data_IF_487222725940
#
_entry.id   IF_487222725940
#
_cell.length_a   1.000
_cell.length_b   1.000
_cell.length_c   1.000
_cell.angle_alpha   90.00
_cell.angle_beta   90.00
_cell.angle_gamma   90.00
#
_symmetry.space_group_name_H-M   'P 1'
#
loop_
_entity.id
_entity.type
_entity.pdbx_description
1 polymer ?
#
# COMPACT_ATOMS: atom_id res chain seq x y z
N UNK A 1 69.82 -9.96 -22.49
CA UNK A 1 69.02 -11.08 -21.91
C UNK A 1 67.13 -10.54 -21.47
N UNK A 2 66.09 -10.95 -22.15
CA UNK A 2 64.61 -10.80 -21.82
C UNK A 2 64.57 -11.35 -20.47
N UNK A 3 63.59 -10.38 -19.72
CA UNK A 3 62.18 -10.37 -20.17
C UNK A 3 61.24 -9.27 -19.48
N UNK A 4 60.14 -9.04 -19.18
CA UNK A 4 59.61 -7.09 -18.91
C UNK A 4 58.77 -6.58 -18.00
N UNK A 5 58.33 -5.44 -18.15
CA UNK A 5 56.87 -4.76 -17.85
C UNK A 5 57.02 -4.61 -16.29
N UNK A 6 56.60 -2.73 -16.30
CA UNK A 6 55.61 -2.29 -16.35
C UNK A 6 55.41 -0.76 -16.15
N UNK A 7 55.31 -0.26 -16.56
CA UNK A 7 55.73 1.68 -16.77
C UNK A 7 54.23 1.71 -15.83
N UNK A 8 54.79 3.03 -14.96
CA UNK A 8 54.45 4.37 -14.51
C UNK A 8 52.93 4.40 -14.05
N UNK A 9 52.60 4.87 -12.91
CA UNK A 9 52.23 6.51 -12.42
C UNK A 9 52.50 6.83 -10.99
N UNK A 10 53.62 7.78 -10.41
CA UNK A 10 53.12 8.77 -9.30
C UNK A 10 52.04 8.29 -8.17
N UNK A 11 52.71 8.05 -7.06
CA UNK A 11 51.58 8.48 -5.60
C UNK A 11 53.19 8.85 -5.08
N UNK A 12 53.06 10.54 -4.79
CA UNK A 12 53.82 11.05 -4.06
C UNK A 12 52.75 11.98 -3.18
N UNK A 13 52.25 11.97 -1.79
CA UNK A 13 52.58 12.44 -0.60
C UNK A 13 52.33 13.54 -0.35
N UNK A 14 51.36 13.30 0.92
CA UNK A 14 51.69 13.73 2.33
C UNK A 14 50.65 13.83 2.92
N UNK A 15 50.84 12.66 4.01
CA UNK A 15 50.75 12.91 5.59
C UNK A 15 49.12 12.71 6.48
N UNK A 16 49.08 12.46 7.23
CA UNK A 16 49.49 11.92 8.57
C UNK A 16 48.83 10.72 9.17
N UNK A 17 49.54 9.37 9.49
CA UNK A 17 48.81 8.29 10.16
C UNK A 17 49.12 8.67 11.72
N UNK A 18 47.72 9.52 12.32
CA UNK A 18 47.19 9.48 13.51
C UNK A 18 46.07 8.28 14.15
N UNK A 19 46.47 6.91 14.65
CA UNK A 19 45.80 6.10 15.46
C UNK A 19 44.36 5.67 15.14
N UNK A 20 44.62 4.76 15.00
CA UNK A 20 43.25 3.87 16.07
C UNK A 20 41.51 4.61 15.46
N UNK A 21 40.95 4.09 15.08
CA UNK A 21 39.31 3.36 15.62
C UNK A 21 39.19 2.68 13.86
N UNK A 22 38.76 1.47 13.83
CA UNK A 22 38.17 0.98 13.29
C UNK A 22 36.76 0.93 13.84
N UNK A 23 35.75 2.23 13.89
CA UNK A 23 34.17 2.04 14.30
C UNK A 23 33.49 2.24 13.12
N UNK A 24 33.06 1.72 12.96
CA UNK A 24 31.43 1.47 12.16
C UNK A 24 31.56 2.22 10.98
N UNK A 25 31.08 1.28 9.89
CA UNK A 25 30.59 1.10 8.54
C UNK A 25 29.23 1.05 8.96
N UNK A 26 28.77 1.79 9.82
CA UNK A 26 27.04 2.20 10.28
C UNK A 26 26.10 1.70 8.90
N UNK A 27 25.73 0.59 9.21
CA UNK A 27 24.88 0.27 8.14
C UNK A 27 23.14 0.73 7.76
N UNK A 28 23.39 1.18 6.38
CA UNK A 28 22.39 2.44 6.76
C UNK A 28 20.90 1.50 5.81
N UNK A 29 20.45 0.18 6.89
CA UNK A 29 19.06 -0.50 6.66
C UNK A 29 18.07 -0.07 6.99
N UNK A 30 18.02 1.29 7.90
CA UNK A 30 17.20 1.63 8.87
C UNK A 30 16.32 2.75 8.12
N UNK A 31 15.02 2.59 7.90
CA UNK A 31 13.59 3.31 7.60
C UNK A 31 13.30 4.57 8.42
N UNK A 32 13.33 4.28 10.10
CA UNK A 32 13.45 5.38 10.65
C UNK A 32 14.50 5.32 11.96
N UNK A 33 15.19 6.24 12.05
CA UNK A 33 16.06 7.18 12.69
C UNK A 33 15.30 7.35 14.27
N UNK A 34 16.27 7.08 15.38
CA UNK A 34 15.38 7.48 16.71
C UNK A 34 15.94 9.18 16.65
N UNK A 35 14.55 9.59 16.29
CA UNK A 35 13.91 10.46 16.97
C UNK A 35 14.79 12.22 17.35
N UNK A 36 15.33 12.95 16.14
CA UNK A 36 15.91 14.00 16.36
C UNK A 36 15.44 15.56 17.55
N UNK A 37 13.72 15.40 17.58
CA UNK A 37 13.26 16.09 18.00
C UNK A 37 12.35 15.71 19.61
N UNK A 38 12.65 14.71 19.95
CA UNK A 38 11.86 14.32 20.89
C UNK A 38 10.00 13.47 20.68
N UNK A 39 10.22 13.25 21.56
CA UNK A 39 8.57 12.32 21.54
C UNK A 39 6.86 13.44 20.99
N UNK A 40 7.28 14.77 20.53
CA UNK A 40 6.28 15.36 19.93
C UNK A 40 6.84 15.83 18.35
N UNK A 41 7.32 15.11 17.72
CA UNK A 41 7.52 15.20 16.54
C UNK A 41 6.50 14.60 15.97
N UNK A 42 5.41 14.87 15.29
CA UNK A 42 4.04 14.16 14.67
C UNK A 42 4.28 12.76 14.16
N UNK A 43 4.83 11.55 14.93
CA UNK A 43 4.65 10.36 14.40
C UNK A 43 3.19 9.80 13.59
N UNK A 44 2.96 9.77 12.01
CA UNK A 44 2.23 9.83 11.33
C UNK A 44 1.47 8.50 11.80
N UNK A 45 0.72 8.71 11.42
CA UNK A 45 -0.47 6.99 12.14
C UNK A 45 -0.18 5.54 11.40
N UNK A 46 0.69 6.03 10.40
CA UNK A 46 1.34 4.69 9.73
C UNK A 46 2.35 4.43 10.75
N UNK A 47 3.50 5.17 11.11
CA UNK A 47 4.80 5.20 11.88
C UNK A 47 4.11 4.05 12.98
N UNK A 48 3.04 4.91 14.18
CA UNK A 48 2.56 4.36 15.04
C UNK A 48 1.98 3.24 14.82
N UNK A 49 1.01 2.75 13.06
CA UNK A 49 0.87 1.20 12.87
C UNK A 49 1.97 0.41 12.99
N UNK A 50 3.07 0.97 12.52
CA UNK A 50 4.32 -0.17 12.37
C UNK A 50 4.88 -0.29 13.36
N UNK A 51 5.23 0.52 14.10
CA UNK A 51 5.75 0.36 16.06
C UNK A 51 4.74 -0.71 16.53
N UNK A 52 3.47 -0.62 16.35
CA UNK A 52 2.46 -1.36 17.05
C UNK A 52 2.71 -2.81 16.33
N UNK A 53 2.53 -2.56 15.39
CA UNK A 53 2.83 -4.09 14.31
C UNK A 53 3.80 -4.79 15.28
N UNK A 54 5.25 -4.24 15.41
CA UNK A 54 6.46 -5.12 15.50
C UNK A 54 6.72 -4.49 17.07
N UNK A 55 5.65 -4.26 17.97
CA UNK A 55 6.11 -4.06 19.00
C UNK A 55 6.90 -3.38 19.88
N UNK A 56 7.12 -1.63 19.11
CA UNK A 56 8.88 -1.31 19.28
C UNK A 56 7.81 -0.01 20.13
N UNK A 57 8.78 0.66 20.92
CA UNK A 57 9.07 2.02 21.10
C UNK A 57 8.93 2.82 20.70
N UNK A 58 8.83 4.29 20.83
CA UNK A 58 9.32 5.41 19.86
C UNK A 58 10.36 5.71 19.42
N UNK A 59 11.20 5.31 20.01
CA UNK A 59 12.41 5.44 19.63
C UNK A 59 13.54 4.86 18.81
N UNK A 60 12.51 3.41 19.06
CA UNK A 60 12.91 1.79 18.29
C UNK A 60 13.55 2.10 17.11
N UNK A 61 14.96 1.74 16.46
CA UNK A 61 14.76 1.53 15.20
C UNK A 61 14.07 0.69 14.65
N UNK A 62 13.78 1.16 13.19
CA UNK A 62 12.95 0.23 12.15
C UNK A 62 13.45 -0.41 11.08
N UNK A 63 14.18 -1.79 11.02
CA UNK A 63 14.48 -1.88 9.36
C UNK A 63 13.92 -2.70 8.85
N UNK A 64 14.02 -2.70 6.98
CA UNK A 64 13.19 -3.45 6.08
C UNK A 64 13.00 -4.61 6.64
N UNK A 65 13.96 -5.80 7.47
CA UNK A 65 13.52 -6.81 7.15
C UNK A 65 12.54 -7.21 8.58
N UNK A 66 12.50 -6.14 9.56
CA UNK A 66 11.18 -6.32 10.34
C UNK A 66 9.95 -6.02 9.18
N UNK A 67 9.97 -4.80 8.63
CA UNK A 67 8.66 -4.39 8.06
C UNK A 67 8.18 -5.49 7.20
N UNK A 68 9.40 -6.40 6.67
CA UNK A 68 9.21 -7.22 5.42
C UNK A 68 8.26 -8.39 6.46
N UNK A 69 8.82 -8.79 7.76
CA UNK A 69 7.75 -9.77 9.17
C UNK A 69 6.09 -9.17 8.95
N UNK A 70 5.95 -7.85 9.19
CA UNK A 70 4.71 -7.85 9.01
C UNK A 70 3.84 -8.28 8.07
N UNK A 71 2.86 -9.16 8.76
CA UNK A 71 1.66 -9.52 7.61
C UNK A 71 0.16 -9.03 7.74
N UNK A 72 -0.09 -7.86 9.05
CA UNK A 72 -0.95 -7.32 9.23
C UNK A 72 -0.79 -5.78 9.71
N UNK A 73 -1.32 -5.35 9.10
CA UNK A 73 -1.13 -3.64 10.05
C UNK A 73 -2.56 -2.72 9.89
N UNK A 74 -2.82 -2.14 10.83
CA UNK A 74 -3.59 -1.36 11.19
C UNK A 74 -3.01 -0.18 11.53
N UNK A 75 -3.38 1.06 10.74
CA UNK A 75 -3.01 2.27 11.05
C UNK A 75 -4.00 3.25 10.63
N UNK A 76 -5.30 2.94 10.55
CA UNK A 76 -6.49 3.44 10.21
C UNK A 76 -6.54 5.10 11.50
N UNK A 77 -6.90 6.30 10.64
CA UNK A 77 -6.89 7.47 11.39
C UNK A 77 -8.68 7.63 12.07
N UNK A 78 -8.45 7.92 13.19
CA UNK A 78 -9.63 7.70 14.11
C UNK A 78 -10.47 8.79 14.27
N UNK A 79 -8.92 9.99 14.69
CA UNK A 79 -9.49 11.17 15.35
C UNK A 79 -8.26 12.25 14.71
N UNK A 80 -7.01 12.79 15.21
CA UNK A 80 -5.94 13.25 15.19
C UNK A 80 -4.58 12.63 14.50
N UNK A 81 -4.54 13.09 13.21
CA UNK A 81 -3.57 12.33 12.68
C UNK A 81 -3.66 12.37 11.18
N UNK A 82 -2.88 12.09 9.92
CA UNK A 82 -3.26 12.47 9.02
C UNK A 82 -2.12 10.92 7.94
N UNK A 83 -3.16 10.34 7.01
CA UNK A 83 -1.63 9.97 6.10
C UNK A 83 -2.09 10.36 4.76
N UNK A 84 -0.90 10.86 4.10
CA UNK A 84 -0.65 11.00 2.80
C UNK A 84 0.15 10.17 1.69
N UNK A 85 0.33 10.07 0.71
CA UNK A 85 0.88 9.88 -0.52
C UNK A 85 2.25 9.39 0.08
N UNK A 86 3.60 10.24 1.07
CA UNK A 86 4.76 10.61 1.16
C UNK A 86 4.55 9.26 2.49
N UNK A 87 3.58 9.97 3.72
CA UNK A 87 3.88 8.50 4.80
C UNK A 87 3.76 6.91 4.38
N UNK A 88 2.76 6.79 3.11
CA UNK A 88 2.95 5.65 2.61
C UNK A 88 3.21 4.50 1.83
N UNK A 89 4.75 5.54 1.34
CA UNK A 89 5.75 4.92 0.67
C UNK A 89 6.73 3.63 1.77
N UNK A 90 6.70 3.44 2.99
CA UNK A 90 7.07 2.65 3.46
C UNK A 90 6.77 1.31 3.56
N UNK A 91 5.42 1.18 2.96
CA UNK A 91 4.30 0.02 2.61
C UNK A 91 5.02 -1.18 1.52
N UNK A 92 5.99 -0.45 0.92
CA UNK A 92 7.13 -1.17 -0.52
C UNK A 92 7.74 -1.81 0.52
N UNK A 93 8.19 -1.78 1.47
CA UNK A 93 9.01 -2.70 2.22
C UNK A 93 8.20 -4.37 2.97
N UNK A 94 6.60 -3.75 3.00
CA UNK A 94 6.08 -4.83 3.68
C UNK A 94 5.43 -6.15 3.26
N UNK A 95 6.87 -6.42 2.03
CA UNK A 95 6.32 -7.69 1.30
C UNK A 95 5.15 -8.63 1.44
N UNK A 96 5.54 -9.42 2.96
CA UNK A 96 4.35 -10.24 3.22
C UNK A 96 2.86 -9.85 3.70
N UNK A 97 2.54 -8.51 3.84
CA UNK A 97 1.53 -8.09 3.69
C UNK A 97 0.19 -8.71 3.71
N UNK A 98 -0.70 -9.00 4.53
CA UNK A 98 -2.13 -10.06 4.23
C UNK A 98 -3.19 -8.67 4.33
N UNK A 99 -3.65 -7.97 5.40
CA UNK A 99 -4.30 -7.56 6.30
C UNK A 99 -3.72 -5.76 6.39
N UNK A 100 -3.93 -5.11 5.34
CA UNK A 100 -3.84 -3.47 5.57
C UNK A 100 -5.02 -2.60 5.83
N UNK A 101 -5.36 -1.68 6.65
CA UNK A 101 -6.20 -1.21 6.93
C UNK A 101 -5.61 0.47 7.15
N UNK A 102 -5.78 1.19 6.16
CA UNK A 102 -5.16 2.85 6.07
C UNK A 102 -6.41 3.31 6.48
N UNK A 103 -8.20 3.35 6.79
CA UNK A 103 -8.92 3.83 6.88
C UNK A 103 -8.73 5.08 7.23
N UNK A 104 -9.05 6.40 6.87
CA UNK A 104 -9.05 7.91 7.21
C UNK A 104 -10.62 8.18 6.83
N UNK A 105 -11.37 9.49 7.45
CA UNK A 105 -12.34 10.04 7.10
C UNK A 105 -11.95 11.31 6.65
N UNK A 106 -10.41 11.92 6.64
CA UNK A 106 -9.97 12.77 6.01
C UNK A 106 -8.92 13.03 5.43
N UNK A 107 -8.61 11.25 4.83
CA UNK A 107 -7.09 10.92 4.06
C UNK A 107 -7.21 11.99 2.52
N UNK A 108 -5.88 11.76 2.69
CA UNK A 108 -4.81 12.60 1.65
C UNK A 108 -4.25 11.94 0.64
N UNK A 109 -4.36 10.76 0.94
CA UNK A 109 -4.09 9.73 -0.40
C UNK A 109 -4.52 10.00 -1.61
N UNK A 110 -3.70 9.95 -2.64
CA UNK A 110 -4.32 9.73 -4.05
C UNK A 110 -3.64 8.78 -4.90
N UNK A 111 -2.47 8.66 -4.43
CA UNK A 111 -1.52 7.46 -5.46
C UNK A 111 -1.45 5.98 -4.25
N UNK A 112 -1.71 4.84 -4.93
CA UNK A 112 -1.24 3.98 -4.16
C UNK A 112 -0.10 3.22 -4.58
N UNK A 113 0.71 3.38 -4.95
CA UNK A 113 1.97 2.96 -5.33
C UNK A 113 3.08 2.17 -4.75
N UNK A 114 2.89 2.71 -3.18
CA UNK A 114 3.82 1.99 -2.33
C UNK A 114 2.64 0.41 -2.33
N UNK A 115 1.68 0.08 -2.47
CA UNK A 115 0.67 -1.28 -2.47
C UNK A 115 1.12 -2.31 -4.03
N UNK A 116 1.89 -1.35 -4.87
CA UNK A 116 2.77 -2.33 -6.10
C UNK A 116 3.23 -3.34 -5.61
N UNK A 117 3.03 -4.47 -5.74
CA UNK A 117 3.84 -5.87 -5.34
C UNK A 117 4.06 -6.56 -4.21
N UNK A 118 2.24 -5.55 -3.48
CA UNK A 118 2.03 -6.54 -2.28
C UNK A 118 0.84 -7.65 -2.70
N UNK A 119 1.45 -8.69 -3.25
CA UNK A 119 1.06 -9.80 -3.59
C UNK A 119 -0.07 -10.79 -2.83
N UNK A 120 0.45 -10.58 -2.01
CA UNK A 120 -0.09 -11.21 -0.46
C UNK A 120 -1.45 -10.60 0.50
N UNK A 121 -1.72 -9.69 0.00
CA UNK A 121 -2.57 -9.04 -0.16
C UNK A 121 -4.07 -9.86 0.21
N UNK A 122 -4.90 -9.94 0.89
CA UNK A 122 -6.19 -10.66 1.06
C UNK A 122 -7.31 -9.78 1.30
N UNK A 123 -7.27 -8.60 2.85
CA UNK A 123 -7.76 -8.15 2.79
C UNK A 123 -7.40 -6.49 2.82
N UNK A 124 -7.70 -5.46 2.15
CA UNK A 124 -7.62 -3.65 2.16
C UNK A 124 -8.32 -2.85 2.11
N UNK A 125 -8.24 -2.12 3.25
CA UNK A 125 -9.26 -0.93 3.30
C UNK A 125 -8.65 0.41 3.58
N UNK A 126 -8.99 1.11 2.42
CA UNK A 126 -8.57 2.48 1.63
C UNK A 126 -9.62 3.50 1.89
N UNK A 127 -11.19 3.64 2.84
CA UNK A 127 -11.89 4.14 3.11
C UNK A 127 -11.66 5.71 3.40
N UNK A 128 -12.16 6.63 2.27
CA UNK A 128 -11.96 8.14 2.85
C UNK A 128 -10.86 8.42 2.26
N UNK A 129 -9.82 8.35 1.43
CA UNK A 129 -9.07 8.81 0.54
C UNK A 129 -9.86 9.64 -0.58
N UNK A 130 -8.83 10.12 -1.57
CA UNK A 130 -8.96 10.90 -2.62
C UNK A 130 -8.40 9.92 -4.28
N UNK A 131 -8.58 8.68 -3.79
CA UNK A 131 -7.84 7.56 -4.47
C UNK A 131 -8.81 7.36 -6.01
N UNK A 132 -7.91 6.99 -7.27
CA UNK A 132 -8.96 7.44 -8.07
C UNK A 132 -8.12 6.29 -9.01
N UNK A 133 -6.71 5.61 -9.29
CA UNK A 133 -6.25 4.87 -9.60
C UNK A 133 -5.56 3.64 -8.97
N UNK A 134 -6.50 2.23 -9.54
CA UNK A 134 -6.35 1.43 -9.11
C UNK A 134 -5.69 -0.02 -9.47
N UNK A 135 -4.77 0.73 -10.85
CA UNK A 135 -3.36 0.08 -10.85
C UNK A 135 -2.65 -0.91 -10.41
N UNK A 136 -1.71 0.28 -9.16
CA UNK A 136 -1.07 -0.48 -8.43
C UNK A 136 -1.76 -1.75 -7.68
N UNK A 137 -2.71 -1.81 -7.49
CA UNK A 137 -3.40 -3.46 -7.22
C UNK A 137 -3.57 -4.27 -7.95
N UNK A 138 -2.68 -4.38 -9.05
CA UNK A 138 -3.23 -5.76 -9.90
C UNK A 138 -2.32 -6.80 -9.76
N UNK A 139 -1.68 -7.00 -9.06
CA UNK A 139 -0.36 -7.92 -8.73
C UNK A 139 -1.28 -8.56 -7.45
N UNK A 140 -2.46 -7.95 -6.49
CA UNK A 140 -2.40 -8.32 -5.57
C UNK A 140 -4.34 -9.45 -5.57
N UNK A 141 -3.67 -10.57 -6.44
CA UNK A 141 -4.51 -11.20 -6.95
C UNK A 141 -5.31 -12.38 -5.82
N UNK A 142 -5.00 -11.94 -4.28
CA UNK A 142 -5.57 -12.93 -3.82
C UNK A 142 -6.11 -11.86 -2.88
N UNK A 143 -7.16 -10.77 -2.95
CA UNK A 143 -7.60 -10.10 -2.45
C UNK A 143 -9.29 -10.91 -2.71
N UNK A 144 -9.75 -10.46 -1.43
CA UNK A 144 -11.17 -11.24 -0.88
C UNK A 144 -11.56 -10.22 -0.32
N UNK A 145 -11.49 -9.09 0.30
CA UNK A 145 -12.16 -7.75 0.54
C UNK A 145 -11.30 -6.64 0.32
N UNK A 146 -12.00 -5.80 -0.33
CA UNK A 146 -11.71 -4.25 -0.58
C UNK A 146 -12.63 -3.25 -0.83
N UNK A 147 -12.38 -2.28 0.76
CA UNK A 147 -13.21 -1.37 0.72
C UNK A 147 -12.04 0.09 0.03
N UNK A 148 -13.17 0.81 -0.67
CA UNK A 148 -12.51 2.06 -1.22
C UNK A 148 -13.72 3.27 -0.87
N UNK A 149 -14.66 2.83 -0.06
CA UNK A 149 -16.02 3.73 0.19
C UNK A 149 -15.10 5.14 0.20
N UNK A 150 -15.98 6.22 -0.23
CA UNK A 150 -15.58 7.50 -0.31
C UNK A 150 -14.87 7.99 -0.49
N UNK A 151 -14.10 7.77 -2.26
CA UNK A 151 -12.85 7.74 -2.97
C UNK A 151 -13.38 8.97 -4.32
N UNK A 152 -12.65 8.47 -5.13
CA UNK A 152 -12.51 9.01 -6.23
C UNK A 152 -12.78 8.15 -7.64
N UNK A 153 -12.67 7.08 -7.52
CA UNK A 153 -12.61 6.37 -8.67
C UNK A 153 -13.56 6.35 -9.43
N UNK A 154 -13.42 6.20 -10.89
CA UNK A 154 -14.22 6.15 -11.91
C UNK A 154 -13.66 4.81 -12.71
N UNK A 155 -12.70 4.90 -13.14
CA UNK A 155 -12.00 3.36 -13.55
C UNK A 155 -12.26 2.06 -12.76
N UNK A 156 -12.62 0.86 -13.02
CA UNK A 156 -12.77 0.00 -12.29
C UNK A 156 -12.47 -1.26 -12.95
N UNK A 157 -11.58 -1.14 -14.02
CA UNK A 157 -10.89 -1.84 -15.01
C UNK A 157 -9.80 -2.95 -14.06
N UNK A 158 -9.08 -2.26 -13.62
CA UNK A 158 -8.47 -3.16 -13.42
C UNK A 158 -9.19 -4.51 -12.07
N UNK A 159 -10.14 -4.31 -11.67
CA UNK A 159 -11.33 -4.89 -10.86
C UNK A 159 -11.47 -6.34 -11.34
N UNK A 160 -11.10 -6.63 -12.47
CA UNK A 160 -11.62 -7.51 -13.53
C UNK A 160 -10.74 -9.06 -13.29
N UNK A 161 -9.32 -8.43 -12.97
CA UNK A 161 -8.72 -9.85 -12.55
C UNK A 161 -8.82 -10.77 -11.41
N UNK A 162 -8.82 -9.65 -10.06
CA UNK A 162 -9.51 -10.47 -8.76
C UNK A 162 -10.22 -11.41 -8.69
N UNK A 163 -10.37 -12.58 -9.40
CA UNK A 163 -11.00 -13.77 -9.12
C UNK A 163 -11.48 -14.25 -7.74
N UNK A 164 -10.67 -13.86 -6.66
CA UNK A 164 -10.82 -14.32 -5.07
C UNK A 164 -11.86 -13.23 -4.57
N UNK A 165 -12.13 -11.82 -5.04
CA UNK A 165 -12.78 -11.10 -4.76
C UNK A 165 -14.15 -11.68 -4.00
N UNK A 166 -14.67 -11.00 -2.63
CA UNK A 166 -15.97 -11.87 -2.03
C UNK A 166 -16.38 -10.80 -1.58
N UNK A 167 -15.75 -9.39 -1.10
CA UNK A 167 -16.46 -8.36 -0.57
C UNK A 167 -15.89 -6.87 -1.37
N UNK A 168 -16.46 -6.61 -1.55
CA UNK A 168 -15.77 -5.05 -2.34
C UNK A 168 -17.16 -3.85 -2.30
N UNK A 169 -16.80 -2.72 -1.80
CA UNK A 169 -17.34 -1.77 -1.40
C UNK A 169 -16.54 -0.15 -2.46
N UNK A 170 -17.61 0.10 -2.97
CA UNK A 170 -17.07 1.08 -3.78
C UNK A 170 -18.28 2.39 -3.85
N UNK A 171 -19.28 2.00 -2.70
CA UNK A 171 -20.18 3.31 -2.44
C UNK A 171 -19.74 4.65 -2.37
N UNK A 172 -20.12 5.66 -2.74
CA UNK A 172 -19.46 7.25 -3.12
C UNK A 172 -18.35 7.52 -3.62
N UNK A 173 -18.28 6.78 -5.06
CA UNK A 173 -17.29 7.42 -5.54
C UNK A 173 -17.52 7.29 -7.39
N UNK A 174 -17.20 7.53 -8.53
CA UNK A 174 -17.71 8.09 -9.77
C UNK A 174 -17.84 7.41 -10.58
N UNK A 175 -18.16 6.07 -10.41
CA UNK A 175 -18.12 4.99 -11.32
C UNK A 175 -20.12 5.53 -12.08
N UNK A 176 -19.17 5.08 -13.55
CA UNK A 176 -20.45 4.92 -14.36
C UNK A 176 -20.93 3.71 -14.92
N UNK A 177 -19.83 3.05 -15.55
CA UNK A 177 -19.54 1.71 -16.29
C UNK A 177 -19.24 0.41 -15.04
N UNK A 178 -20.18 -0.39 -14.46
CA UNK A 178 -20.06 -1.81 -14.44
C UNK A 178 -19.22 -2.82 -15.02
N UNK A 179 -19.44 -2.83 -15.99
CA UNK A 179 -18.74 -3.91 -17.43
C UNK A 179 -17.74 -4.71 -16.44
N UNK A 180 -16.92 -3.92 -16.07
CA UNK A 180 -15.37 -4.91 -15.11
C UNK A 180 -15.85 -5.58 -14.09
N UNK A 181 -16.90 -5.43 -13.53
CA UNK A 181 -17.37 -6.14 -12.33
C UNK A 181 -18.27 -7.55 -13.26
N UNK A 182 -18.88 -7.59 -14.10
CA UNK A 182 -19.76 -8.47 -15.12
C UNK A 182 -18.59 -9.23 -15.84
N UNK A 183 -17.85 -8.77 -16.15
CA UNK A 183 -16.28 -9.83 -16.94
C UNK A 183 -15.54 -10.41 -15.28
N UNK A 184 -15.51 -9.87 -14.59
CA UNK A 184 -14.90 -10.72 -13.90
C UNK A 184 -15.42 -11.61 -13.59
N UNK A 185 -15.06 -13.34 -13.42
CA UNK A 185 -15.49 -14.45 -13.20
C UNK A 185 -16.04 -14.74 -11.82
N UNK A 186 -14.84 -14.49 -11.22
CA UNK A 186 -14.58 -14.40 -9.80
C UNK A 186 -16.08 -14.36 -8.90
N UNK A 187 -16.50 -13.14 -8.96
CA UNK A 187 -17.44 -12.79 -8.40
C UNK A 187 -19.62 -13.52 -8.65
N UNK A 188 -19.34 -14.55 -7.96
CA UNK A 188 -19.99 -15.72 -8.13
C UNK A 188 -21.29 -15.50 -6.51
N UNK A 189 -21.80 -16.42 -6.65
CA UNK A 189 -23.26 -16.32 -5.13
C UNK A 189 -22.24 -16.59 -3.87
N UNK A 190 -23.05 -15.31 -3.59
CA UNK A 190 -22.12 -14.74 -2.42
C UNK A 190 -21.26 -14.06 -1.88
N UNK A 191 -20.93 -13.51 -3.13
CA UNK A 191 -20.17 -12.32 -2.85
C UNK A 191 -21.27 -11.06 -2.76
N UNK A 192 -20.81 -9.92 -2.14
CA UNK A 192 -21.29 -8.34 -1.75
C UNK A 192 -20.13 -7.79 -2.87
N UNK A 193 -21.32 -6.66 -3.25
CA UNK A 193 -20.71 -5.51 -4.20
C UNK A 193 -21.99 -4.33 -3.67
N UNK A 194 -21.02 -3.43 -2.62
CA UNK A 194 -21.67 -1.93 -2.70
C UNK A 194 -21.48 -0.86 -3.66
N UNK A 195 -22.55 -0.31 -4.84
CA UNK A 195 -22.05 1.04 -5.57
C UNK A 195 -22.90 1.86 -5.59
N UNK A 196 -23.34 2.04 -4.14
CA UNK A 196 -24.28 3.23 -3.69
C UNK A 196 -23.70 4.16 -4.05
N UNK A 197 -24.56 5.41 -4.50
CA UNK A 197 -24.17 6.79 -4.47
C UNK A 197 -23.09 7.03 -5.50
N UNK A 198 -22.83 6.00 -6.40
CA UNK A 198 -22.37 6.30 -8.00
C UNK A 198 -23.33 6.62 -9.29
N UNK A 199 -22.64 7.68 -9.52
CA UNK A 199 -23.30 7.93 -11.34
C UNK A 199 -23.41 7.00 -12.42
N UNK A 200 -24.29 5.97 -12.17
CA UNK A 200 -24.37 4.92 -12.60
C UNK A 200 -24.91 4.92 -14.12
N UNK A 201 -24.66 4.74 -14.67
CA UNK A 201 -25.09 4.57 -16.27
C UNK A 201 -26.83 3.94 -16.20
N UNK A 202 -27.62 3.97 -17.27
CA UNK A 202 -28.57 3.16 -17.56
C UNK A 202 -28.69 1.87 -17.93
N UNK A 203 -27.20 1.97 -18.75
CA UNK A 203 -26.67 0.28 -18.92
C UNK A 203 -26.06 -0.53 -17.36
N UNK A 204 -25.88 0.11 -16.82
CA UNK A 204 -25.33 -0.25 -15.35
C UNK A 204 -26.48 -0.64 -14.87
N UNK A 205 -27.34 -0.27 -14.27
CA UNK A 205 -27.97 -0.28 -13.50
C UNK A 205 -29.18 -1.59 -14.01
N UNK A 206 -29.35 -1.31 -15.69
CA UNK A 206 -30.93 -2.25 -16.32
C UNK A 206 -30.14 -3.63 -16.91
N UNK A 207 -28.57 -3.95 -16.94
CA UNK A 207 -28.35 -4.48 -17.94
C UNK A 207 -26.85 -5.23 -16.51
N UNK A 208 -25.56 -4.47 -16.73
CA UNK A 208 -24.83 -5.12 -15.33
C UNK A 208 -25.03 -5.20 -14.30
N UNK A 209 -26.19 -4.89 -13.30
CA UNK A 209 -26.24 -4.95 -12.18
C UNK A 209 -27.28 -6.51 -12.15
N UNK A 210 -28.14 -6.42 -12.92
CA UNK A 210 -29.16 -7.97 -13.06
C UNK A 210 -28.41 -9.09 -13.51
N UNK A 211 -27.05 -8.95 -14.37
CA UNK A 211 -26.02 -10.24 -14.41
C UNK A 211 -25.14 -9.91 -13.34
N UNK A 212 -25.00 -9.43 -12.68
CA UNK A 212 -24.40 -10.02 -11.16
C UNK A 212 -25.08 -10.23 -10.48
N UNK A 213 -26.44 -9.85 -10.24
CA UNK A 213 -27.66 -10.54 -9.47
C UNK A 213 -28.36 -12.02 -9.64
N UNK A 214 -27.96 -12.03 -11.19
CA UNK A 214 -28.32 -13.42 -12.01
C UNK A 214 -27.29 -14.62 -11.51
N UNK A 215 -25.89 -14.11 -11.18
CA UNK A 215 -24.86 -14.84 -10.31
C UNK A 215 -24.51 -15.29 -9.40
N UNK A 216 -25.45 -14.59 -8.56
CA UNK A 216 -25.85 -14.76 -7.04
C UNK A 216 -25.41 -14.01 -5.90
N UNK A 217 -24.58 -12.50 -6.73
CA UNK A 217 -23.62 -12.03 -6.50
C UNK A 217 -25.01 -10.68 -5.71
N UNK A 218 -24.43 -10.43 -4.38
CA UNK A 218 -25.25 -9.12 -3.52
C UNK A 218 -25.19 -7.55 -4.22
N UNK A 219 -25.79 -7.11 -4.62
CA UNK A 219 -25.54 -6.06 -5.11
C UNK A 219 -26.51 -4.36 -4.32
N UNK A 220 -25.78 -3.48 -3.59
CA UNK A 220 -26.66 -2.52 -3.51
C UNK A 220 -25.90 -1.37 -3.99
N UNK A 221 -26.59 -0.48 -4.39
CA UNK A 221 -26.85 0.44 -5.47
C UNK A 221 -28.10 1.65 -5.32
#
# INVERSE_FOLDING_TARGET
MKIPGITVIACLLIVLFASCDQEQVENYDFIYDPCPDGPGGESGSIEIGLRNALKKEVCAKITRAELASITHLDASVRGFGWIDDQDAEVLQYCINLQVLNLSDYDGRMSHIRPLEGLVHLIDLNLFGHNIFDLHPLVGSQNLQRLNLYANNVSDISTLQVFGQLKELNLAKNRIVDLKPLVDNRGFSQGATVDVSGNPLSGISKNQHIPALEARGVIVKW
#
